data_IF_301966778075
#
_entry.id   IF_301966778075
#
_cell.length_a   1.000
_cell.length_b   1.000
_cell.length_c   1.000
_cell.angle_alpha   90.00
_cell.angle_beta   90.00
_cell.angle_gamma   90.00
#
_symmetry.space_group_name_H-M   'P 1'
#
loop_
_entity.id
_entity.type
_entity.pdbx_description
1 polymer ?
#
# COMPACT_ATOMS: atom_id res chain seq x y z
N UNK A 1 -10.86 -25.58 16.71
CA UNK A 1 -12.01 -25.07 17.56
C UNK A 1 -11.87 -24.54 18.59
N UNK A 2 -11.46 -25.05 19.92
CA UNK A 2 -11.63 -24.20 21.06
C UNK A 2 -10.67 -23.05 21.08
N UNK A 3 -9.21 -23.13 20.58
CA UNK A 3 -8.50 -22.12 20.48
C UNK A 3 -9.01 -20.62 19.68
N UNK A 4 -9.52 -21.27 18.34
CA UNK A 4 -10.08 -20.52 17.46
C UNK A 4 -11.42 -19.53 18.07
N UNK A 5 -12.23 -20.42 18.41
CA UNK A 5 -13.38 -19.68 19.95
C UNK A 5 -12.92 -18.51 20.70
N UNK A 6 -12.15 -19.23 21.26
CA UNK A 6 -11.09 -18.35 22.23
C UNK A 6 -10.20 -17.03 21.59
N UNK A 7 -9.59 -17.42 20.42
CA UNK A 7 -9.06 -16.54 19.52
C UNK A 7 -10.09 -15.07 19.17
N UNK A 8 -11.37 -15.85 18.65
CA UNK A 8 -12.44 -14.70 18.67
C UNK A 8 -13.08 -13.80 19.40
N UNK A 9 -13.19 -14.37 20.37
CA UNK A 9 -13.59 -13.67 21.84
C UNK A 9 -12.87 -13.23 22.48
N UNK A 10 -11.51 -12.92 21.97
CA UNK A 10 -10.36 -11.94 22.34
C UNK A 10 -9.91 -10.86 21.74
N UNK A 11 -10.07 -11.40 20.40
CA UNK A 11 -10.66 -9.98 19.20
C UNK A 11 -11.77 -9.44 19.36
N UNK A 12 -12.39 -9.93 19.79
CA UNK A 12 -14.20 -9.02 19.94
C UNK A 12 -13.61 -7.98 21.27
N UNK A 13 -13.25 -8.43 22.13
CA UNK A 13 -12.89 -7.92 23.66
C UNK A 13 -11.85 -6.56 23.24
N UNK A 14 -10.78 -6.90 22.24
CA UNK A 14 -9.55 -6.31 21.86
C UNK A 14 -10.23 -5.27 21.00
N UNK A 15 -11.27 -5.32 20.44
CA UNK A 15 -11.42 -4.67 19.13
C UNK A 15 -12.70 -3.27 20.11
N UNK A 16 -13.49 -3.49 20.90
CA UNK A 16 -14.35 -3.14 21.75
C UNK A 16 -13.31 -2.74 22.98
N UNK A 17 -12.30 -3.22 23.18
CA UNK A 17 -11.11 -2.16 24.26
C UNK A 17 -10.67 -0.63 23.40
N UNK A 18 -10.74 -1.08 22.02
CA UNK A 18 -9.47 -0.06 21.41
C UNK A 18 -10.81 0.73 20.54
N UNK A 19 -12.43 0.67 20.80
CA UNK A 19 -13.53 1.85 20.13
C UNK A 19 -13.47 2.85 21.61
N UNK A 20 -13.73 1.62 22.95
CA UNK A 20 -13.48 2.75 23.68
C UNK A 20 -12.49 3.41 23.96
N UNK A 21 -11.38 3.21 23.83
CA UNK A 21 -9.98 3.88 23.79
C UNK A 21 -9.99 5.28 23.01
N UNK A 22 -10.50 5.03 21.83
CA UNK A 22 -10.59 6.07 20.21
C UNK A 22 -11.39 7.11 20.78
N UNK A 23 -12.62 6.88 21.87
CA UNK A 23 -13.79 7.51 22.31
C UNK A 23 -13.30 8.28 23.99
N UNK A 24 -12.10 8.49 24.46
CA UNK A 24 -11.16 8.50 25.42
C UNK A 24 -11.85 8.18 26.76
N UNK A 25 -12.29 6.99 26.38
CA UNK A 25 -12.85 6.45 28.04
C UNK A 25 -11.91 5.83 28.75
N UNK A 26 -11.09 5.64 28.83
CA UNK A 26 -9.63 4.85 29.35
C UNK A 26 -9.89 4.09 30.23
N UNK A 27 -10.72 4.35 31.47
CA UNK A 27 -10.89 3.34 32.36
C UNK A 27 -11.42 1.97 32.11
N UNK A 28 -12.59 2.61 31.26
CA UNK A 28 -13.74 1.32 30.44
C UNK A 28 -12.82 0.30 29.28
N UNK A 29 -11.98 0.90 28.68
CA UNK A 29 -10.77 0.64 27.60
C UNK A 29 -9.68 0.03 28.37
N UNK A 30 -9.51 0.18 29.80
CA UNK A 30 -8.33 -0.38 30.20
C UNK A 30 -8.94 -1.99 30.99
N UNK A 31 -10.29 -2.21 31.28
CA UNK A 31 -10.83 -3.28 31.86
C UNK A 31 -11.42 -3.95 30.69
N UNK A 32 -12.11 -3.71 29.24
CA UNK A 32 -11.72 -4.68 28.46
C UNK A 32 -10.62 -4.76 27.87
N UNK A 33 -8.93 -4.26 27.92
CA UNK A 33 -7.90 -4.54 27.60
C UNK A 33 -7.51 -5.64 28.68
N UNK A 34 -7.76 -5.59 30.00
CA UNK A 34 -7.22 -6.77 30.76
C UNK A 34 -7.94 -8.06 30.04
N UNK A 35 -9.49 -7.47 30.33
CA UNK A 35 -10.37 -8.95 29.88
C UNK A 35 -10.15 -9.69 28.43
N UNK A 36 -9.05 -8.96 27.32
CA UNK A 36 -8.70 -9.20 26.17
C UNK A 36 -7.28 -9.97 26.18
N UNK A 37 -6.88 -9.63 27.48
CA UNK A 37 -5.12 -10.31 27.90
C UNK A 37 -5.66 -11.41 28.52
N UNK A 38 -6.37 -11.46 28.77
CA UNK A 38 -6.52 -12.92 30.32
C UNK A 38 -7.32 -13.89 28.96
N UNK A 39 -8.28 -13.37 27.62
CA UNK A 39 -8.57 -14.34 26.82
C UNK A 39 -7.69 -14.81 25.98
N UNK A 40 -6.53 -13.71 25.72
CA UNK A 40 -5.39 -14.17 24.95
C UNK A 40 -4.53 -15.66 25.43
N UNK A 41 -4.14 -15.03 26.68
CA UNK A 41 -3.62 -16.34 27.72
C UNK A 41 -3.85 -17.26 27.50
N UNK A 42 -5.38 -17.73 28.15
CA UNK A 42 -5.84 -18.95 27.89
C UNK A 42 -5.83 -19.22 26.42
N UNK A 43 -5.88 -19.07 25.35
CA UNK A 43 -6.16 -19.37 24.19
C UNK A 43 -4.53 -19.89 23.94
N UNK A 44 -3.53 -19.14 24.04
CA UNK A 44 -2.21 -19.31 24.43
C UNK A 44 -1.88 -20.98 24.98
N UNK A 45 -2.52 -20.76 25.89
CA UNK A 45 -2.08 -22.31 27.00
C UNK A 45 -2.98 -23.42 26.37
N UNK A 46 -4.24 -23.42 25.89
CA UNK A 46 -4.75 -24.33 24.73
C UNK A 46 -4.13 -24.71 24.15
N UNK A 47 -3.33 -23.54 22.84
CA UNK A 47 -2.59 -23.97 21.84
C UNK A 47 -1.28 -24.43 22.33
N UNK A 48 -0.45 -24.38 23.37
CA UNK A 48 0.54 -24.69 24.03
C UNK A 48 0.63 -26.19 24.66
N UNK A 49 -0.50 -26.38 25.32
CA UNK A 49 -1.19 -28.50 25.73
C UNK A 49 -0.91 -28.93 24.28
N UNK A 50 -2.12 -28.44 23.21
CA UNK A 50 -2.34 -29.03 22.08
C UNK A 50 -0.90 -29.61 21.31
N UNK A 51 0.33 -28.58 21.50
CA UNK A 51 1.74 -28.64 20.73
C UNK A 51 2.13 -29.91 21.56
N UNK A 52 2.13 -30.03 22.87
CA UNK A 52 2.68 -31.32 23.48
C UNK A 52 2.44 -32.09 23.26
N UNK A 53 0.75 -32.81 23.15
CA UNK A 53 -0.33 -33.63 23.01
C UNK A 53 0.22 -34.27 21.65
N UNK A 54 0.35 -33.50 20.26
CA UNK A 54 0.73 -33.64 19.37
C UNK A 54 1.86 -33.76 18.77
N UNK A 55 2.88 -33.77 19.61
CA UNK A 55 4.44 -34.05 19.08
C UNK A 55 5.22 -33.41 18.51
N UNK A 56 4.69 -31.97 18.37
CA UNK A 56 5.57 -30.92 17.78
C UNK A 56 5.16 -30.52 15.78
N UNK A 57 4.25 -31.42 15.52
CA UNK A 57 4.51 -31.47 14.27
C UNK A 57 2.95 -30.85 13.36
N UNK A 58 1.96 -29.21 14.04
CA UNK A 58 1.13 -28.62 13.62
C UNK A 58 1.51 -27.34 12.93
N UNK A 59 2.15 -27.02 11.57
CA UNK A 59 2.14 -25.52 11.57
C UNK A 59 1.67 -24.82 11.72
N UNK A 60 -0.02 -25.06 11.42
CA UNK A 60 -0.82 -24.04 11.56
C UNK A 60 -1.11 -23.82 13.29
N UNK A 61 -0.71 -24.82 14.18
CA UNK A 61 -0.89 -24.69 15.77
C UNK A 61 0.22 -23.63 16.37
N UNK A 62 1.46 -23.81 15.59
CA UNK A 62 2.50 -23.17 15.82
C UNK A 62 2.41 -21.66 15.63
N UNK A 63 1.76 -21.57 14.33
CA UNK A 63 1.66 -20.11 13.43
C UNK A 63 0.09 -19.45 14.97
N UNK A 64 -0.99 -20.03 14.71
CA UNK A 64 -1.94 -19.11 15.37
C UNK A 64 -1.09 -19.06 17.43
N UNK A 65 -0.64 -19.88 18.12
CA UNK A 65 0.59 -19.24 19.44
C UNK A 65 0.99 -18.35 19.40
N UNK A 66 1.89 -17.90 18.28
CA UNK A 66 2.34 -17.12 17.64
C UNK A 66 1.65 -15.76 17.63
N UNK A 67 0.59 -15.97 16.78
CA UNK A 67 0.16 -14.64 16.47
C UNK A 67 -1.02 -14.17 17.40
N UNK A 68 -1.12 -14.95 18.25
CA UNK A 68 -2.29 -14.80 20.11
C UNK A 68 -0.98 -14.07 20.56
N UNK A 69 0.27 -14.17 20.57
CA UNK A 69 1.33 -13.37 21.82
C UNK A 69 1.76 -12.45 21.31
N UNK A 70 1.97 -12.30 20.02
CA UNK A 70 2.23 -10.47 19.61
C UNK A 70 1.01 -9.97 20.09
N UNK A 71 -0.64 -10.64 19.69
CA UNK A 71 -1.38 -9.88 20.13
C UNK A 71 -1.62 -8.94 21.41
N UNK A 72 -1.22 -10.31 22.85
CA UNK A 72 -1.11 -9.92 23.81
C UNK A 72 -0.30 -8.94 24.09
N UNK A 73 1.05 -9.05 23.29
CA UNK A 73 1.81 -7.82 23.83
C UNK A 73 1.24 -6.40 23.80
N UNK A 74 1.09 -6.36 22.73
CA UNK A 74 0.18 -4.91 22.38
C UNK A 74 -0.81 -4.63 22.68
N UNK A 75 -1.60 -5.70 23.68
CA UNK A 75 -2.50 -5.38 24.81
C UNK A 75 -1.79 -4.83 26.13
N UNK A 76 -0.87 -5.66 26.17
CA UNK A 76 -0.40 -5.56 27.22
C UNK A 76 0.30 -3.88 27.67
N UNK A 77 1.12 -3.55 26.54
CA UNK A 77 1.92 -2.26 26.44
C UNK A 77 0.74 -1.34 26.59
N UNK A 78 -0.41 -1.35 25.83
CA UNK A 78 -1.54 -0.20 25.77
C UNK A 78 -2.37 0.01 27.14
N UNK A 79 -2.12 -1.14 28.04
CA UNK A 79 -2.49 -1.50 29.49
C UNK A 79 -1.73 -0.84 30.39
N UNK A 80 -0.06 -0.83 30.30
CA UNK A 80 0.79 -0.14 30.68
C UNK A 80 0.80 1.03 30.48
N UNK A 81 0.35 2.05 29.40
CA UNK A 81 0.14 3.08 28.88
C UNK A 81 -1.19 3.76 29.72
N UNK A 82 -2.32 3.31 29.64
CA UNK A 82 -3.30 3.56 30.09
C UNK A 82 -3.19 3.64 31.53
N UNK A 83 -2.67 2.84 32.16
CA UNK A 83 -2.51 2.75 33.82
C UNK A 83 -1.62 4.31 34.16
N UNK A 84 -0.54 4.50 33.35
CA UNK A 84 -0.15 5.69 33.56
C UNK A 84 -0.62 7.07 33.67
N UNK A 85 -1.51 6.81 32.29
CA UNK A 85 -2.47 7.69 32.81
C UNK A 85 -3.71 7.68 33.52
N UNK A 86 -4.20 7.50 34.12
CA UNK A 86 -5.38 6.67 35.16
C UNK A 86 -4.12 7.03 36.93
N UNK A 87 -3.43 7.00 36.89
CA UNK A 87 -3.01 7.14 38.11
C UNK A 87 -2.27 8.96 38.43
N UNK A 88 -2.38 9.82 37.28
CA UNK A 88 -1.98 11.04 37.47
C UNK A 88 -0.20 10.93 37.43
N UNK A 89 0.38 10.03 37.38
CA UNK A 89 1.80 10.08 37.05
C UNK A 89 1.88 10.04 35.53
N UNK A 90 2.33 11.22 35.16
CA UNK A 90 2.93 11.44 33.83
C UNK A 90 4.43 10.56 33.45
N UNK A 91 3.99 10.29 31.77
CA UNK A 91 4.98 9.48 31.43
C UNK A 91 6.19 8.66 32.27
N UNK A 92 5.70 7.70 32.99
CA UNK A 92 7.68 6.73 33.96
C UNK A 92 8.77 6.85 33.14
N UNK A 93 9.53 7.87 33.47
CA UNK A 93 10.98 7.24 32.91
C UNK A 93 11.54 6.32 33.52
N UNK A 94 11.22 5.60 32.33
CA UNK A 94 12.22 3.98 32.20
C UNK A 94 13.50 3.80 32.58
N UNK A 95 13.87 4.25 34.28
CA UNK A 95 15.15 3.48 34.94
C UNK A 95 15.13 2.16 34.44
N UNK A 96 16.01 1.65 33.43
CA UNK A 96 16.32 0.43 32.72
C UNK A 96 16.65 -0.84 33.99
N UNK A 97 16.17 -1.46 33.23
CA UNK A 97 16.03 -2.94 34.02
C UNK A 97 16.37 -3.93 33.07
N UNK A 98 17.42 -4.63 33.36
CA UNK A 98 18.20 -5.13 31.97
C UNK A 98 18.46 -5.31 31.19
N UNK A 99 18.70 -5.25 30.16
CA UNK A 99 19.36 -5.70 29.04
C UNK A 99 19.84 -7.30 29.46
N UNK A 100 19.30 -8.02 28.81
CA UNK A 100 20.08 -9.29 28.13
C UNK A 100 20.72 -8.72 27.38
N UNK A 101 21.74 -9.12 28.05
CA UNK A 101 23.52 -8.88 27.43
C UNK A 101 22.78 -9.54 25.76
N UNK A 102 22.67 -8.60 24.99
CA UNK A 102 23.30 -7.92 23.44
C UNK A 102 24.67 -8.08 24.16
N UNK A 103 25.18 -8.77 23.60
CA UNK A 103 27.06 -9.02 23.34
C UNK A 103 27.02 -7.22 22.93
N UNK A 104 27.54 -6.51 23.38
CA UNK A 104 28.29 -5.59 22.60
C UNK A 104 28.90 -6.50 21.61
N UNK A 105 28.17 -6.89 20.26
CA UNK A 105 29.10 -6.96 19.44
C UNK A 105 29.62 -5.30 19.13
N UNK A 106 30.76 -5.15 19.80
CA UNK A 106 31.67 -4.65 18.55
C UNK A 106 31.08 -5.39 17.33
N UNK A 107 29.94 -5.25 16.53
CA UNK A 107 29.94 -5.41 14.97
C UNK A 107 31.17 -3.97 14.73
N UNK A 108 32.08 -4.63 14.92
CA UNK A 108 33.31 -3.64 13.86
C UNK A 108 32.98 -3.04 12.80
N UNK A 109 32.79 -1.52 12.63
CA UNK A 109 32.39 -0.71 11.87
C UNK A 109 32.30 -1.50 10.06
N UNK A 110 33.79 -2.42 10.06
CA UNK A 110 34.14 -3.25 9.33
C UNK A 110 32.85 -4.24 8.50
N UNK A 111 31.66 -5.04 9.96
CA UNK A 111 30.54 -5.39 9.73
C UNK A 111 29.42 -4.60 8.97
N UNK A 112 29.80 -3.34 8.72
CA UNK A 112 28.86 -2.64 7.80
C UNK A 112 29.25 -2.31 6.46
N UNK A 113 30.14 -2.62 5.67
CA UNK A 113 31.12 -2.51 4.44
C UNK A 113 30.50 -4.02 3.72
N UNK A 114 29.66 -3.98 2.52
CA UNK A 114 29.36 -5.15 1.84
C UNK A 114 30.73 -5.64 1.29
N UNK A 115 30.43 -6.82 1.05
CA UNK A 115 31.98 -7.43 0.43
C UNK A 115 32.28 -7.59 -1.29
N UNK A 116 33.30 -7.07 -1.69
CA UNK A 116 33.40 -7.32 -3.29
C UNK A 116 32.34 -8.32 -3.62
N UNK A 117 32.03 -9.33 -2.99
CA UNK A 117 31.23 -10.31 -3.77
C UNK A 117 29.87 -9.11 -4.01
N UNK A 118 28.89 -8.27 -2.58
CA UNK A 118 28.12 -8.31 -2.61
C UNK A 118 27.57 -6.78 -2.95
N UNK A 119 28.93 -6.01 -3.22
CA UNK A 119 29.18 -4.91 -4.37
C UNK A 119 28.62 -5.35 -5.69
N UNK A 120 29.46 -6.65 -5.98
CA UNK A 120 29.31 -7.33 -7.72
C UNK A 120 28.13 -7.49 -7.69
N UNK A 121 26.80 -7.90 -6.84
CA UNK A 121 25.92 -8.41 -7.46
C UNK A 121 24.91 -7.34 -7.22
N UNK A 122 25.34 -6.32 -6.22
CA UNK A 122 24.74 -5.00 -6.23
C UNK A 122 24.88 -4.24 -7.59
N UNK A 123 25.94 -4.22 -8.02
CA UNK A 123 26.13 -3.66 -9.26
C UNK A 123 25.89 -4.51 -10.55
N UNK A 124 26.03 -5.58 -10.40
CA UNK A 124 25.31 -6.34 -11.97
C UNK A 124 23.46 -6.43 -11.70
N UNK A 125 23.29 -6.25 -10.10
CA UNK A 125 21.62 -5.96 -9.92
C UNK A 125 20.92 -4.75 -10.60
N UNK A 126 21.71 -3.58 -10.55
CA UNK A 126 21.89 -2.21 -11.02
C UNK A 126 21.86 -2.14 -12.61
N UNK A 127 22.33 -2.66 -12.95
CA UNK A 127 21.72 -2.85 -14.56
C UNK A 127 20.71 -3.60 -14.87
N UNK A 128 19.85 -3.05 -15.59
CA UNK A 128 18.56 -3.63 -15.66
C UNK A 128 18.25 -2.98 -17.22
N UNK A 129 17.47 -4.02 -17.98
CA UNK A 129 17.31 -4.16 -19.39
C UNK A 129 16.71 -1.90 -19.72
N UNK A 130 16.31 -1.58 -18.91
CA UNK A 130 16.19 -0.10 -19.03
C UNK A 130 17.69 0.54 -18.78
N UNK A 131 18.25 0.50 -17.93
CA UNK A 131 19.35 1.26 -17.73
C UNK A 131 19.96 0.96 -16.38
N UNK A 132 20.71 1.76 -15.84
CA UNK A 132 21.50 1.67 -14.64
C UNK A 132 20.28 2.27 -13.62
N UNK A 133 20.46 1.57 -12.47
CA UNK A 133 19.78 2.24 -11.14
C UNK A 133 20.60 2.32 -10.34
N UNK A 134 21.17 2.63 -9.49
CA UNK A 134 21.23 2.46 -7.92
C UNK A 134 20.63 1.86 -6.37
N UNK A 135 21.47 1.16 -5.97
CA UNK A 135 20.37 0.86 -5.02
C UNK A 135 20.28 2.03 -3.84
N UNK A 136 18.81 1.92 -3.44
CA UNK A 136 18.69 3.24 -2.31
C UNK A 136 19.02 3.71 -1.54
N UNK A 137 19.55 4.83 -0.87
CA UNK A 137 20.34 5.53 0.39
C UNK A 137 19.31 6.43 0.97
N UNK A 138 19.18 6.29 1.69
CA UNK A 138 18.70 7.50 2.64
C UNK A 138 19.30 8.53 2.74
N UNK A 139 21.04 8.12 2.83
CA UNK A 139 21.75 9.74 3.26
C UNK A 139 21.77 9.84 1.49
N UNK A 140 22.19 9.52 0.45
CA UNK A 140 22.74 9.95 -0.50
C UNK A 140 21.21 10.88 -1.28
N UNK A 141 20.14 10.10 -1.06
CA UNK A 141 19.18 10.69 -1.75
C UNK A 141 18.99 12.51 -1.30
N UNK A 142 19.52 12.68 0.21
CA UNK A 142 18.92 13.71 0.62
C UNK A 142 20.29 14.76 0.53
N UNK A 143 21.44 13.74 -0.06
CA UNK A 143 22.63 15.02 -0.83
C UNK A 143 22.52 15.33 -2.16
N UNK A 144 21.21 14.69 -2.94
CA UNK A 144 20.81 15.02 -4.65
C UNK A 144 20.90 16.58 -4.46
N UNK A 145 21.83 17.25 -5.48
CA UNK A 145 21.12 18.47 -5.85
C UNK A 145 19.97 18.67 -6.51
N UNK A 146 19.17 19.16 -5.76
CA UNK A 146 17.45 19.16 -6.36
C UNK A 146 17.16 20.24 -7.32
N UNK A 147 18.37 21.25 -6.66
CA UNK A 147 18.39 22.82 -7.81
C UNK A 147 19.47 22.45 -8.95
N UNK A 148 19.13 23.26 -10.25
CA UNK A 148 19.99 23.28 -11.20
C UNK A 148 21.43 24.59 -10.87
N UNK A 149 22.33 24.49 -11.05
CA UNK A 149 23.37 25.63 -11.05
C UNK A 149 23.25 26.49 -11.94
N UNK A 150 22.72 26.13 -13.28
CA UNK A 150 22.62 26.96 -14.47
C UNK A 150 21.25 27.81 -14.79
N UNK A 151 20.26 27.76 -13.93
CA UNK A 151 19.11 28.63 -13.76
C UNK A 151 18.15 27.00 -14.69
N UNK A 152 18.31 26.35 -15.57
CA UNK A 152 17.47 25.65 -16.39
C UNK A 152 16.54 24.26 -15.82
N UNK A 153 15.31 23.96 -15.68
CA UNK A 153 15.10 23.08 -15.24
C UNK A 153 15.79 21.46 -15.88
N UNK A 154 16.09 20.81 -15.11
CA UNK A 154 17.03 19.51 -15.27
C UNK A 154 16.16 18.83 -15.80
N UNK A 155 16.88 18.32 -17.15
CA UNK A 155 16.08 17.19 -18.06
C UNK A 155 17.35 15.85 -17.47
N UNK A 156 16.13 14.67 -18.03
CA UNK A 156 16.73 13.31 -17.68
C UNK A 156 17.98 13.11 -18.65
N UNK A 157 19.26 12.59 -18.39
CA UNK A 157 19.98 12.03 -19.07
C UNK A 157 19.81 11.11 -20.43
N UNK A 158 18.74 10.15 -19.39
CA UNK A 158 18.42 9.12 -20.18
C UNK A 158 17.02 9.43 -21.29
N UNK A 159 16.94 10.54 -21.36
CA UNK A 159 16.35 11.21 -22.29
C UNK A 159 14.18 11.02 -21.74
N UNK A 160 13.77 11.14 -22.86
CA UNK A 160 12.35 11.31 -23.41
C UNK A 160 11.63 9.51 -22.95
N UNK A 161 10.59 8.95 -21.88
CA UNK A 161 10.27 8.39 -22.07
C UNK A 161 9.48 7.46 -23.59
N UNK A 162 9.94 6.19 -24.31
CA UNK A 162 9.26 5.37 -25.30
C UNK A 162 7.63 5.92 -24.90
N UNK A 163 6.82 6.18 -25.47
CA UNK A 163 5.52 6.81 -25.62
C UNK A 163 4.26 4.70 -26.27
N UNK A 164 3.73 4.56 -25.77
CA UNK A 164 3.13 3.46 -25.96
C UNK A 164 2.40 4.28 -27.69
N UNK A 165 1.88 3.20 -28.31
CA UNK A 165 1.30 3.98 -29.67
C UNK A 165 -0.07 4.57 -29.64
N UNK A 166 -0.83 4.39 -28.45
CA UNK A 166 -2.15 5.49 -28.07
C UNK A 166 -1.75 6.76 -27.83
N UNK A 167 -0.46 6.57 -26.88
CA UNK A 167 -0.14 8.09 -26.52
C UNK A 167 1.17 9.03 -27.41
N UNK A 168 0.93 8.38 -28.62
CA UNK A 168 1.93 9.10 -29.59
C UNK A 168 0.95 9.52 -31.03
N UNK A 169 -0.13 8.57 -30.90
CA UNK A 169 -1.54 9.65 -31.75
C UNK A 169 -1.93 10.43 -31.01
N UNK A 170 -2.00 10.82 -29.66
CA UNK A 170 -2.43 11.94 -29.55
C UNK A 170 -2.13 12.89 -28.62
N UNK A 171 0.13 12.95 -28.76
CA UNK A 171 0.69 13.43 -28.57
C UNK A 171 0.99 14.73 -29.14
N UNK A 172 0.55 15.99 -28.21
CA UNK A 172 1.26 17.52 -28.83
C UNK A 172 2.67 17.69 -28.71
N UNK A 173 3.35 17.57 -27.20
CA UNK A 173 4.10 17.78 -26.75
C UNK A 173 4.71 16.96 -25.24
N UNK A 174 6.23 17.19 -25.31
CA UNK A 174 6.31 17.28 -23.83
C UNK A 174 5.97 18.44 -22.84
N UNK A 175 5.85 18.57 -22.12
CA UNK A 175 5.36 20.12 -21.00
C UNK A 175 6.09 19.70 -19.60
N UNK A 176 6.32 21.20 -19.19
CA UNK A 176 6.70 20.99 -17.76
C UNK A 176 5.54 21.34 -17.15
N UNK A 177 5.05 21.40 -15.32
CA UNK A 177 3.80 21.53 -14.92
C UNK A 177 3.56 22.85 -15.22
N UNK A 178 4.72 24.04 -14.95
CA UNK A 178 3.60 25.06 -15.20
C UNK A 178 3.48 25.28 -16.66
N UNK A 179 4.03 24.91 -17.60
CA UNK A 179 3.36 24.99 -19.13
C UNK A 179 1.91 24.63 -19.39
N UNK A 180 1.43 23.05 -18.87
CA UNK A 180 0.85 22.58 -18.62
C UNK A 180 -0.58 23.42 -18.00
N UNK A 181 0.01 24.16 -17.00
CA UNK A 181 -0.61 24.66 -16.31
C UNK A 181 -1.35 26.05 -17.34
N UNK A 182 -0.42 26.66 -17.65
CA UNK A 182 -0.46 27.71 -18.80
C UNK A 182 -1.64 27.10 -19.97
N UNK A 183 -1.59 26.38 -20.52
CA UNK A 183 -2.30 25.87 -21.60
C UNK A 183 -3.68 25.47 -21.31
N UNK A 184 -3.71 25.35 -19.63
CA UNK A 184 -4.97 24.58 -19.41
C UNK A 184 -6.16 26.34 -18.33
N UNK A 185 -5.21 27.57 -18.86
CA UNK A 185 -5.86 28.68 -18.12
C UNK A 185 -5.71 28.75 -16.81
N UNK A 186 -4.76 27.44 -16.09
CA UNK A 186 -5.07 27.86 -14.97
C UNK A 186 -3.27 28.83 -14.11
N UNK A 187 -3.54 29.39 -13.45
CA UNK A 187 -2.93 30.38 -12.81
C UNK A 187 -2.50 30.09 -11.67
N UNK A 188 -2.57 28.70 -10.60
CA UNK A 188 -2.50 27.71 -9.52
C UNK A 188 -0.95 27.77 -9.86
N UNK A 189 -0.12 27.60 -9.02
CA UNK A 189 1.24 26.97 -8.62
C UNK A 189 1.16 25.43 -8.70
N UNK A 190 1.99 24.70 -9.44
CA UNK A 190 1.58 23.50 -9.27
C UNK A 190 2.10 22.55 -7.69
N UNK A 191 1.51 21.84 -7.34
CA UNK A 191 1.68 21.06 -6.10
C UNK A 191 2.18 19.61 -6.31
N UNK A 192 3.44 19.20 -5.23
CA UNK A 192 3.55 17.47 -5.18
C UNK A 192 1.97 17.02 -5.13
N UNK A 193 1.89 17.31 -3.89
CA UNK A 193 0.34 16.70 -3.04
C UNK A 193 -0.23 17.42 -2.42
N UNK A 194 -1.68 17.72 -2.95
CA UNK A 194 -2.62 18.51 -2.22
C UNK A 194 -3.33 17.71 -1.30
N UNK A 195 -3.70 16.20 -1.61
CA UNK A 195 -4.61 15.62 -0.75
C UNK A 195 -4.01 13.95 -1.26
N UNK A 196 -3.12 13.22 -0.57
CA UNK A 196 -3.58 11.26 -0.71
C UNK A 196 -4.40 10.97 -0.06
N UNK A 197 -5.25 11.05 -1.41
CA UNK A 197 -6.31 10.06 -1.72
C UNK A 197 -6.51 9.49 -3.08
N UNK A 198 -7.41 7.89 -2.81
CA UNK A 198 -7.41 6.97 -3.74
C UNK A 198 -8.48 7.58 -5.20
N UNK A 199 -9.13 8.90 -4.41
CA UNK A 199 -10.80 8.75 -5.23
C UNK A 199 -10.11 10.17 -6.38
N UNK A 200 -8.87 10.47 -6.67
CA UNK A 200 -8.89 11.56 -7.44
C UNK A 200 -7.75 11.07 -8.57
N UNK A 201 -7.25 10.33 -8.21
CA UNK A 201 -6.34 9.20 -9.44
C UNK A 201 -7.08 9.04 -10.23
N UNK A 202 -6.94 9.30 -11.50
CA UNK A 202 -7.44 8.60 -13.11
C UNK A 202 -6.18 8.07 -13.65
N UNK A 203 -6.63 7.10 -14.11
CA UNK A 203 -6.03 6.39 -15.50
C UNK A 203 -6.03 7.09 -16.66
N UNK A 204 -5.12 7.31 -17.66
CA UNK A 204 -5.06 8.02 -18.71
C UNK A 204 -4.70 6.71 -19.68
N UNK A 205 -3.92 7.12 -21.29
CA UNK A 205 -3.41 6.64 -21.95
C UNK A 205 -2.62 5.04 -21.76
N UNK A 206 -2.51 4.79 -20.74
CA UNK A 206 -0.77 4.11 -20.31
C UNK A 206 -2.31 2.91 -19.86
N UNK A 207 -1.41 1.64 -20.57
CA UNK A 207 -1.48 0.30 -20.43
C UNK A 207 -1.63 -0.79 -19.25
N UNK A 208 -0.80 0.07 -17.96
CA UNK A 208 -0.44 -0.58 -16.83
C UNK A 208 -1.45 -0.50 -15.99
N UNK A 209 -3.01 -0.63 -15.33
CA UNK A 209 -4.10 -0.45 -14.68
C UNK A 209 -3.86 -1.24 -13.48
N UNK A 210 -3.03 -2.36 -13.29
CA UNK A 210 -2.77 -3.23 -11.93
C UNK A 210 -1.70 -1.90 -11.44
N UNK A 211 -0.68 -1.51 -11.89
CA UNK A 211 0.06 -0.48 -11.03
C UNK A 211 -0.64 0.92 -10.47
N UNK A 212 -1.27 1.48 -10.96
CA UNK A 212 -2.49 2.54 -10.78
C UNK A 212 -3.36 1.96 -9.87
N UNK A 213 -3.48 0.96 -10.05
CA UNK A 213 -5.08 0.24 -8.89
C UNK A 213 -3.97 0.13 -7.29
N UNK A 214 -2.88 -0.22 -7.72
CA UNK A 214 -1.46 -0.88 -6.39
C UNK A 214 -1.80 0.86 -6.01
N UNK A 215 -1.07 1.66 -6.95
CA UNK A 215 -1.10 2.91 -6.06
C UNK A 215 -2.24 3.68 -5.54
N UNK A 216 -3.76 3.33 -5.90
CA UNK A 216 -4.83 3.43 -5.34
C UNK A 216 -4.95 3.39 -3.86
N UNK A 217 -4.54 1.91 -3.74
CA UNK A 217 -4.40 0.79 -2.59
C UNK A 217 -3.22 1.72 -1.30
N UNK A 218 -2.47 1.52 -1.99
CA UNK A 218 -1.05 2.82 -1.07
C UNK A 218 -1.81 3.91 -0.57
N UNK A 219 -2.28 4.80 -1.36
CA UNK A 219 -2.86 6.32 -0.98
C UNK A 219 -4.43 5.65 0.07
N UNK A 220 -4.96 5.16 -0.22
CA UNK A 220 -5.89 4.72 0.65
C UNK A 220 -5.61 4.40 2.25
N UNK A 221 -4.50 3.24 1.99
CA UNK A 221 -3.58 2.60 3.03
C UNK A 221 -3.16 4.06 4.18
N UNK A 222 -2.38 4.65 3.08
CA UNK A 222 -1.66 5.91 3.92
C UNK A 222 -2.65 6.76 4.80
N UNK A 223 -3.71 7.08 4.22
CA UNK A 223 -4.95 7.66 4.58
C UNK A 223 -5.54 7.49 5.79
N UNK A 224 -5.45 6.29 5.66
CA UNK A 224 -6.03 5.09 6.78
C UNK A 224 -5.72 5.05 7.99
N UNK A 225 -4.80 4.89 7.92
CA UNK A 225 -3.27 4.48 8.89
C UNK A 225 -2.35 5.28 9.24
N UNK A 226 -2.55 6.32 8.62
CA UNK A 226 -1.17 7.36 8.40
C UNK A 226 -0.16 6.73 8.87
N UNK A 227 0.21 5.70 8.13
CA UNK A 227 1.68 5.12 7.73
C UNK A 227 2.26 5.03 6.29
N UNK A 228 3.26 6.20 5.84
CA UNK A 228 3.67 6.72 4.84
C UNK A 228 4.14 5.64 3.84
N UNK A 229 3.63 5.16 2.76
CA UNK A 229 3.74 4.20 2.00
C UNK A 229 4.19 4.89 0.55
N UNK A 230 3.45 6.16 0.04
CA UNK A 230 3.44 7.26 -0.74
C UNK A 230 4.40 8.48 -0.84
N UNK A 231 3.67 8.97 0.71
CA UNK A 231 4.48 10.74 0.47
C UNK A 231 6.57 10.25 1.13
N UNK A 232 6.86 8.82 1.40
CA UNK A 232 7.85 8.47 2.06
C UNK A 232 8.96 7.76 0.62
N UNK A 233 8.39 7.83 -0.23
CA UNK A 233 9.00 7.61 -1.47
C UNK A 233 9.28 8.57 -2.29
N UNK A 234 8.77 9.80 -2.46
CA UNK A 234 9.32 10.98 -3.48
C UNK A 234 10.21 12.01 -2.80
N UNK A 235 10.98 12.19 -3.37
CA UNK A 235 12.12 13.53 -3.12
C UNK A 235 12.17 13.99 -4.01
N UNK A 236 12.00 15.86 -3.78
CA UNK A 236 12.76 16.03 -2.88
C UNK A 236 12.12 16.63 -1.12
N UNK A 237 12.07 16.12 -0.43
CA UNK A 237 10.92 16.28 1.02
C UNK A 237 11.02 17.88 1.81
N UNK A 238 10.31 18.03 2.41
CA UNK A 238 10.29 19.22 3.68
C UNK A 238 11.34 18.79 5.04
N UNK A 239 11.21 19.16 6.07
CA UNK A 239 12.05 19.17 7.11
C UNK A 239 10.71 18.17 7.95
N UNK A 240 9.46 18.02 7.41
CA UNK A 240 8.74 16.56 7.77
C UNK A 240 8.82 15.48 7.38
N UNK A 241 9.63 15.24 6.07
CA UNK A 241 9.72 14.36 5.01
C UNK A 241 8.42 13.94 4.37
N UNK A 242 7.78 15.12 3.92
CA UNK A 242 6.55 15.82 3.49
C UNK A 242 7.62 15.79 1.84
N UNK A 243 6.89 15.18 0.59
CA UNK A 243 7.27 15.20 -0.48
C UNK A 243 7.03 17.03 -1.08
N UNK A 244 7.95 17.87 -1.84
CA UNK A 244 7.77 19.14 -1.98
C UNK A 244 7.85 18.76 -3.48
N UNK A 245 7.28 20.16 -4.12
CA UNK A 245 7.08 20.70 -5.83
C UNK A 245 8.47 21.06 -5.70
N UNK A 246 9.22 20.93 -6.85
CA UNK A 246 10.90 20.99 -7.27
C UNK A 246 10.85 21.86 -8.66
N UNK A 247 10.36 23.30 -8.57
CA UNK A 247 10.82 24.45 -9.94
C UNK A 247 11.76 24.05 -10.37
N UNK A 248 12.66 23.15 -10.24
CA UNK A 248 13.73 22.87 -11.47
C UNK A 248 13.34 21.50 -11.92
N UNK A 249 12.27 20.66 -11.87
CA UNK A 249 11.73 19.67 -12.48
C UNK A 249 12.33 18.54 -12.05
N UNK A 250 13.34 18.77 -11.03
CA UNK A 250 14.05 16.94 -10.58
C UNK A 250 13.23 16.17 -9.70
N UNK A 251 13.17 14.84 -9.57
CA UNK A 251 12.67 14.28 -8.38
C UNK A 251 13.68 12.59 -8.88
N UNK A 252 13.32 12.44 -7.10
CA UNK A 252 13.89 10.96 -7.03
C UNK A 252 13.15 9.77 -6.49
N UNK A 253 12.44 8.77 -6.99
CA UNK A 253 11.69 7.98 -6.17
C UNK A 253 11.87 6.61 -6.10
N UNK A 254 12.11 6.34 -4.89
CA UNK A 254 11.99 5.02 -3.91
C UNK A 254 11.20 3.73 -4.92
N UNK A 255 11.99 2.72 -5.34
CA UNK A 255 10.86 2.03 -6.08
C UNK A 255 11.68 0.58 -5.83
N UNK A 256 10.96 -0.78 -5.18
CA UNK A 256 11.62 -2.01 -5.54
C UNK A 256 11.86 -2.51 -6.62
N UNK A 257 12.66 -3.24 -7.06
CA UNK A 257 13.15 -4.52 -8.28
C UNK A 257 14.38 -4.79 -7.83
N UNK A 258 14.03 -6.38 -7.99
CA UNK A 258 14.75 -7.59 -8.07
C UNK A 258 15.42 -7.47 -6.30
N UNK A 259 14.85 -7.14 -5.53
CA UNK A 259 14.98 -7.54 -4.23
C UNK A 259 15.25 -6.48 -3.62
N UNK A 260 15.54 -5.34 -3.87
CA UNK A 260 16.54 -4.05 -3.24
C UNK A 260 15.49 -2.70 -3.79
N UNK A 261 15.34 -1.72 -3.25
CA UNK A 261 14.88 -0.52 -3.10
C UNK A 261 15.90 0.07 -3.99
N UNK A 262 15.60 0.70 -5.28
CA UNK A 262 15.96 1.48 -6.09
C UNK A 262 16.02 2.88 -6.77
N UNK A 263 17.03 3.61 -6.51
CA UNK A 263 16.75 4.97 -7.00
C UNK A 263 16.63 5.51 -8.26
N UNK A 264 15.29 5.89 -8.40
CA UNK A 264 14.59 6.15 -9.60
C UNK A 264 14.52 7.54 -9.87
N UNK A 265 15.70 8.69 -10.89
CA UNK A 265 15.98 9.84 -10.77
C UNK A 265 15.04 10.42 -12.17
N UNK A 266 13.88 10.85 -12.12
CA UNK A 266 13.04 11.86 -12.99
C UNK A 266 13.03 13.00 -13.20
N UNK A 267 12.81 13.02 -14.16
CA UNK A 267 12.08 14.56 -14.96
C UNK A 267 10.60 14.72 -14.52
N UNK A 268 10.12 16.10 -14.52
CA UNK A 268 8.62 16.24 -14.85
C UNK A 268 8.17 16.72 -16.39
N UNK A 269 9.10 16.17 -16.94
CA UNK A 269 8.55 16.70 -18.29
C UNK A 269 7.65 15.54 -18.60
N UNK A 270 6.12 15.98 -18.89
CA UNK A 270 4.84 14.98 -18.88
C UNK A 270 4.12 14.94 -20.50
N UNK A 271 3.85 13.76 -20.91
CA UNK A 271 3.07 14.32 -22.53
C UNK A 271 2.00 14.38 -22.25
N UNK A 272 1.69 15.58 -23.13
CA UNK A 272 0.32 15.96 -23.12
C UNK A 272 -0.28 16.31 -24.82
N UNK A 273 -1.76 16.05 -24.41
CA UNK A 273 -2.05 17.08 -26.01
C UNK A 273 -2.10 17.99 -26.31
N UNK A 274 -3.30 18.15 -27.19
CA UNK A 274 -3.33 19.92 -27.42
C UNK A 274 -3.89 21.00 -26.62
N UNK A 275 -4.56 19.96 -25.77
CA UNK A 275 -5.51 20.72 -24.87
C UNK A 275 -4.70 21.00 -23.45
N UNK A 276 -3.20 20.00 -23.55
CA UNK A 276 -2.96 20.24 -22.25
C UNK A 276 -3.01 19.39 -21.49
N UNK A 277 -4.18 18.39 -21.90
CA UNK A 277 -4.38 17.21 -20.94
C UNK A 277 -3.11 15.97 -20.63
N UNK A 278 -2.73 15.20 -19.21
CA UNK A 278 -1.94 14.45 -19.28
C UNK A 278 -2.23 13.71 -20.32
N UNK A 279 -1.51 12.51 -20.76
CA UNK A 279 -1.42 11.15 -21.82
C UNK A 279 -0.86 9.70 -20.61
N UNK A 280 -0.48 10.95 -19.55
CA UNK A 280 -0.02 9.66 -18.27
C UNK A 280 -1.35 9.50 -17.16
N UNK A 281 -0.76 8.93 -16.18
CA UNK A 281 -1.94 8.78 -14.91
C UNK A 281 -1.71 10.06 -14.23
N UNK A 282 -2.61 10.72 -13.64
CA UNK A 282 -2.97 12.03 -13.17
C UNK A 282 -4.31 11.93 -11.92
N UNK A 283 -4.02 13.04 -10.76
CA UNK A 283 -5.15 13.04 -10.04
C UNK A 283 -5.90 14.47 -10.81
N UNK A 284 -7.52 13.94 -10.77
CA UNK A 284 -8.74 14.81 -11.25
C UNK A 284 -8.70 16.07 -10.13
N UNK A 285 -7.54 16.97 -10.68
CA UNK A 285 -8.17 18.23 -9.86
C UNK A 285 -8.29 19.17 -10.67
N UNK A 286 -9.01 19.69 -10.98
CA UNK A 286 -9.65 21.38 -11.48
C UNK A 286 -9.29 22.56 -11.44
N UNK A 287 -8.92 22.59 -10.05
CA UNK A 287 -7.83 23.82 -9.45
C UNK A 287 -6.39 23.74 -9.69
N UNK A 288 -5.66 23.06 -9.77
CA UNK A 288 -4.40 22.97 -10.29
C UNK A 288 -3.54 21.69 -10.39
N UNK A 289 -2.80 21.53 -10.97
CA UNK A 289 -1.86 20.64 -11.13
C UNK A 289 -0.98 19.44 -9.96
N UNK A 290 -1.34 18.13 -9.82
CA UNK A 290 -0.77 17.80 -8.69
C UNK A 290 0.18 16.67 -9.33
N UNK A 291 1.26 16.39 -9.21
CA UNK A 291 2.11 15.58 -9.62
C UNK A 291 2.52 14.47 -9.27
N UNK A 292 2.25 14.05 -8.07
CA UNK A 292 2.99 12.42 -7.72
C UNK A 292 2.49 11.00 -8.15
N UNK A 293 1.27 10.96 -8.25
CA UNK A 293 0.76 10.05 -9.54
C UNK A 293 1.61 9.94 -10.60
N UNK A 294 1.97 11.08 -11.72
CA UNK A 294 2.39 11.35 -12.57
C UNK A 294 3.68 10.86 -12.60
N UNK A 295 4.32 11.64 -11.62
CA UNK A 295 5.90 11.15 -10.82
C UNK A 295 6.64 10.04 -10.96
N UNK A 296 5.08 9.07 -9.79
CA UNK A 296 5.71 7.50 -9.46
C UNK A 296 5.71 7.00 -10.42
N UNK A 297 4.56 7.25 -11.59
CA UNK A 297 4.33 6.55 -12.53
C UNK A 297 5.21 7.04 -13.46
N UNK A 298 5.65 8.19 -14.32
CA UNK A 298 6.81 8.17 -14.82
C UNK A 298 7.78 7.23 -14.37
N UNK A 299 8.47 7.04 -12.88
CA UNK A 299 9.50 6.49 -12.28
C UNK A 299 9.23 5.14 -12.72
N UNK A 300 8.31 4.66 -12.36
CA UNK A 300 8.14 2.93 -13.10
C UNK A 300 8.37 2.33 -14.03
N UNK A 301 7.61 3.77 -15.05
CA UNK A 301 7.81 3.48 -16.61
C UNK A 301 9.17 3.31 -16.91
N UNK A 302 9.81 4.38 -16.20
CA UNK A 302 11.12 4.65 -16.22
C UNK A 302 12.09 3.10 -16.68
N UNK A 303 11.75 2.29 -14.86
CA UNK A 303 12.29 0.99 -14.64
C UNK A 303 11.85 0.35 -15.83
N UNK A 304 10.46 0.12 -16.18
CA UNK A 304 10.19 -0.57 -16.86
C UNK A 304 10.31 -0.37 -18.80
N UNK A 305 11.04 0.93 -19.05
CA UNK A 305 11.73 0.70 -20.63
C UNK A 305 10.55 1.66 -20.98
N UNK A 306 9.70 2.51 -20.48
CA UNK A 306 8.76 3.31 -21.04
C UNK A 306 7.45 3.00 -20.93
N UNK A 307 6.65 3.79 -21.36
CA UNK A 307 5.13 3.54 -21.39
C UNK A 307 4.76 3.09 -22.74
N UNK A 308 5.83 2.26 -23.51
CA UNK A 308 5.70 1.25 -24.37
C UNK A 308 5.29 0.09 -23.54
N UNK A 309 4.98 -0.22 -22.57
CA UNK A 309 4.57 -1.14 -21.71
C UNK A 309 3.31 -2.30 -21.84
N UNK A 310 3.40 -3.65 -21.80
CA UNK A 310 1.99 -4.27 -22.13
C UNK A 310 1.70 -4.63 -20.89
N UNK A 311 2.09 -4.09 -19.77
CA UNK A 311 0.96 -4.14 -18.46
C UNK A 311 1.73 -5.37 -18.06
N UNK A 312 1.21 -5.00 -16.46
CA UNK A 312 2.04 -5.92 -15.01
C UNK A 312 0.83 -6.78 -14.30
N UNK A 313 1.17 -6.92 -13.07
CA UNK A 313 0.64 -7.80 -12.52
C UNK A 313 0.45 -7.33 -10.50
N UNK A 314 -0.70 -6.83 -10.12
CA UNK A 314 -1.08 -5.70 -9.22
C UNK A 314 0.18 -6.16 -8.04
N UNK A 315 1.00 -7.39 -7.75
CA UNK A 315 1.55 -8.11 -6.79
C UNK A 315 2.60 -7.78 -7.41
N UNK A 316 3.32 -7.39 -8.12
CA UNK A 316 4.84 -7.47 -8.44
C UNK A 316 5.02 -5.78 -8.35
N UNK A 317 3.51 -4.82 -8.69
CA UNK A 317 3.50 -3.66 -8.71
C UNK A 317 3.09 -3.16 -6.98
N UNK A 318 2.69 -3.96 -6.41
CA UNK A 318 2.75 -3.59 -4.74
C UNK A 318 3.91 -3.69 -4.13
N UNK A 319 4.61 -4.85 -4.88
CA UNK A 319 5.83 -5.16 -4.26
C UNK A 319 7.03 -3.83 -4.45
N UNK A 320 6.87 -3.30 -5.89
CA UNK A 320 7.83 -1.98 -6.63
C UNK A 320 7.52 -0.97 -5.62
N UNK A 321 6.32 -0.76 -5.14
CA UNK A 321 5.89 0.29 -4.41
C UNK A 321 5.88 0.39 -2.78
N UNK A 322 5.82 -0.66 -2.41
CA UNK A 322 6.32 -1.12 -0.93
C UNK A 322 6.98 -1.72 -0.40
N UNK A 323 7.71 -2.88 -1.07
CA UNK A 323 8.42 -3.46 -0.36
C UNK A 323 8.01 -5.20 0.03
N UNK A 324 6.63 -5.02 0.27
CA UNK A 324 5.84 -5.86 0.76
C UNK A 324 5.34 -7.05 0.25
N UNK A 325 5.68 -8.58 0.74
CA UNK A 325 5.72 -9.79 0.05
C UNK A 325 4.12 -9.85 -0.73
N UNK A 326 3.92 -10.29 -2.30
CA UNK A 326 2.84 -10.90 -2.50
C UNK A 326 2.27 -12.01 -2.48
N UNK A 327 1.26 -11.69 -2.31
CA UNK A 327 0.50 -13.24 -2.06
C UNK A 327 -0.74 -13.24 -3.11
N UNK A 328 -1.28 -14.31 -3.91
CA UNK A 328 -2.13 -14.76 -4.55
C UNK A 328 -3.28 -15.32 -3.85
N UNK A 329 -3.90 -14.73 -3.92
CA UNK A 329 -5.37 -15.92 -3.31
C UNK A 329 -6.54 -16.33 -5.08
N UNK A 330 -6.36 -17.60 -5.09
CA UNK A 330 -7.29 -17.86 -6.04
C UNK A 330 -9.07 -18.26 -5.32
N UNK A 331 -9.89 -17.51 -6.08
CA UNK A 331 -11.41 -17.70 -5.79
C UNK A 331 -11.99 -18.50 -7.06
N UNK A 332 -11.90 -20.20 -6.62
CA UNK A 332 -12.59 -20.80 -7.49
C UNK A 332 -14.46 -20.64 -7.49
N UNK A 333 -14.86 -20.57 -8.82
CA UNK A 333 -16.51 -20.20 -9.23
C UNK A 333 -17.16 -21.94 -8.46
N UNK A 334 -16.32 -22.91 -7.94
CA UNK A 334 -16.94 -24.04 -7.49
C UNK A 334 -15.83 -24.26 -6.46
N UNK A 335 -16.66 -24.75 -5.00
CA UNK A 335 -15.54 -24.54 -4.20
C UNK A 335 -15.20 -26.24 -3.98
N UNK A 336 -15.60 -26.99 -4.92
CA UNK A 336 -15.00 -28.14 -5.33
C UNK A 336 -13.51 -28.61 -6.24
N UNK A 337 -13.66 -27.63 -6.82
CA UNK A 337 -11.98 -27.10 -7.41
C UNK A 337 -10.95 -26.46 -6.68
N UNK A 338 -11.37 -26.36 -5.37
CA UNK A 338 -10.58 -25.72 -5.13
C UNK A 338 -9.46 -27.05 -4.57
N UNK A 339 -8.14 -26.55 -4.98
CA UNK A 339 -6.94 -27.82 -4.89
C UNK A 339 -6.47 -28.16 -3.37
N UNK A 340 -5.58 -28.95 -3.18
CA UNK A 340 -5.52 -29.33 -1.47
C UNK A 340 -4.78 -28.00 -0.87
N UNK A 341 -3.60 -27.25 -1.77
CA UNK A 341 -3.07 -26.32 -1.36
C UNK A 341 -3.83 -24.89 -1.54
N UNK A 342 -4.49 -24.47 -2.14
CA UNK A 342 -5.37 -23.14 -2.11
C UNK A 342 -5.83 -22.76 -0.54
N UNK A 343 -6.12 -21.83 -0.12
CA UNK A 343 -6.56 -21.59 0.82
C UNK A 343 -8.27 -21.08 0.71
N UNK A 344 -8.91 -21.99 1.51
CA UNK A 344 -10.53 -22.23 1.33
C UNK A 344 -11.16 -20.89 1.48
N UNK A 345 -12.26 -20.59 0.70
CA UNK A 345 -13.17 -19.09 0.86
C UNK A 345 -13.39 -18.99 1.87
N UNK A 346 -13.88 -19.35 3.13
CA UNK A 346 -13.56 -18.60 4.38
C UNK A 346 -12.73 -17.77 4.92
N UNK A 347 -11.44 -19.37 5.34
CA UNK A 347 -10.03 -18.36 5.32
C UNK A 347 -9.41 -17.71 4.70
N UNK A 348 -9.94 -17.77 3.44
CA UNK A 348 -9.44 -16.73 2.60
C UNK A 348 -10.33 -15.33 3.26
N UNK A 349 -11.55 -15.03 3.22
CA UNK A 349 -12.51 -13.95 3.71
C UNK A 349 -11.66 -13.48 4.84
N UNK A 350 -11.70 -14.76 5.97
CA UNK A 350 -11.36 -13.79 7.51
C UNK A 350 -9.96 -13.41 7.23
N UNK A 351 -8.96 -14.22 6.62
CA UNK A 351 -8.07 -13.63 6.39
C UNK A 351 -7.77 -11.97 5.85
N UNK A 352 -8.61 -11.75 4.59
CA UNK A 352 -9.01 -10.43 3.87
C UNK A 352 -9.39 -9.11 5.02
N UNK A 353 -10.31 -9.98 5.93
CA UNK A 353 -11.19 -9.16 6.89
C UNK A 353 -10.45 -8.52 8.01
N UNK A 354 -9.55 -9.24 8.35
CA UNK A 354 -8.86 -8.95 10.03
C UNK A 354 -7.69 -8.32 9.01
N UNK A 355 -7.46 -8.88 8.01
CA UNK A 355 -5.92 -8.00 7.67
C UNK A 355 -5.72 -6.73 7.09
N UNK A 356 -7.31 -6.45 6.42
CA UNK A 356 -7.69 -4.96 5.83
C UNK A 356 -7.88 -3.85 7.04
N UNK A 357 -8.20 -5.13 8.51
CA UNK A 357 -9.07 -4.22 9.86
C UNK A 357 -7.70 -3.37 9.98
N UNK A 358 -6.42 -4.29 10.22
CA UNK A 358 -5.51 -3.90 11.26
C UNK A 358 -4.01 -3.10 10.45
N UNK A 359 -4.51 -3.09 8.67
CA UNK A 359 -3.47 -2.69 8.09
C UNK A 359 -2.25 -3.28 7.91
N UNK A 360 -2.68 -4.69 8.10
CA UNK A 360 -1.33 -5.70 7.86
C UNK A 360 -1.40 -6.27 6.14
N UNK A 361 -2.20 -5.73 4.90
CA UNK A 361 -1.97 -6.08 3.77
C UNK A 361 -2.40 -4.87 3.18
N UNK A 362 -1.80 -4.72 1.84
CA UNK A 362 -3.31 -4.20 0.98
C UNK A 362 -3.70 -5.02 -0.54
N UNK A 363 -5.02 -4.87 -0.88
CA UNK A 363 -5.44 -5.95 -1.68
C UNK A 363 -6.01 -5.62 -2.97
N UNK A 364 -5.80 -6.12 -4.17
CA UNK A 364 -5.82 -5.66 -5.38
C UNK A 364 -6.92 -7.12 -5.61
N UNK A 365 -7.83 -7.02 -6.72
CA UNK A 365 -8.95 -7.92 -7.01
C UNK A 365 -8.77 -7.66 -8.74
N UNK A 366 -8.53 -8.73 -9.95
CA UNK A 366 -8.63 -8.37 -11.13
C UNK A 366 -9.44 -9.63 -11.50
N UNK A 367 -9.82 -8.78 -12.68
CA UNK A 367 -10.80 -9.44 -13.17
C UNK A 367 -10.44 -10.80 -14.24
N UNK A 368 -10.60 -12.15 -14.70
CA UNK A 368 -9.64 -12.45 -15.44
C UNK A 368 -10.09 -12.39 -17.15
N UNK A 369 -9.74 -12.65 -17.81
CA UNK A 369 -9.60 -12.49 -19.08
C UNK A 369 -10.92 -13.25 -19.97
N UNK A 370 -11.76 -14.25 -19.38
CA UNK A 370 -12.57 -15.57 -19.89
C UNK A 370 -13.59 -14.62 -19.28
N UNK A 371 -14.33 -13.69 -18.92
CA UNK A 371 -15.19 -12.85 -19.26
C UNK A 371 -15.37 -12.12 -20.48
N UNK A 372 -16.55 -12.58 -20.82
CA UNK A 372 -16.59 -12.13 -22.38
C UNK A 372 -17.09 -10.29 -21.85
N UNK A 373 -16.52 -9.15 -23.01
CA UNK A 373 -16.54 -7.88 -22.65
C UNK A 373 -18.50 -7.52 -22.64
N UNK A 374 -19.43 -7.87 -23.40
CA UNK A 374 -21.02 -7.79 -22.92
C UNK A 374 -21.00 -8.21 -21.64
N UNK A 375 -20.44 -9.40 -21.39
CA UNK A 375 -20.95 -9.61 -19.80
C UNK A 375 -20.39 -8.91 -19.05
N UNK A 376 -19.06 -8.67 -19.26
CA UNK A 376 -18.22 -7.32 -18.22
C UNK A 376 -18.88 -6.36 -17.88
N UNK A 377 -19.23 -5.91 -19.14
CA UNK A 377 -20.68 -4.29 -20.13
C UNK A 377 -21.72 -4.50 -18.80
N UNK A 378 -22.68 -5.80 -18.96
CA UNK A 378 -24.00 -5.62 -18.21
C UNK A 378 -23.73 -6.04 -17.15
N UNK A 379 -22.57 -6.40 -15.63
CA UNK A 379 -22.21 -5.97 -14.84
C UNK A 379 -21.55 -4.84 -14.11
N UNK A 380 -20.59 -4.14 -15.17
CA UNK A 380 -20.17 -2.85 -15.12
C UNK A 380 -19.28 -2.87 -14.40
N UNK A 381 -18.18 -4.19 -14.89
CA UNK A 381 -17.06 -4.45 -14.79
C UNK A 381 -15.96 -4.09 -15.93
N UNK A 382 -14.78 -4.54 -15.86
CA UNK A 382 -13.66 -4.85 -16.79
C UNK A 382 -13.07 -6.22 -17.26
N UNK A 383 -13.10 -6.29 -18.41
CA UNK A 383 -12.19 -7.68 -18.31
C UNK A 383 -10.98 -7.34 -18.53
N UNK A 384 -9.91 -8.74 -17.61
CA UNK A 384 -8.56 -8.16 -17.63
C UNK A 384 -8.21 -7.07 -17.30
N UNK A 385 -8.92 -6.64 -16.31
CA UNK A 385 -8.71 -5.59 -15.48
C UNK A 385 -7.99 -5.19 -13.95
N UNK A 386 -7.45 -4.49 -13.28
CA UNK A 386 -7.41 -4.78 -11.85
C UNK A 386 -7.84 -3.26 -11.39
N UNK A 387 -8.28 -4.09 -9.65
CA UNK A 387 -9.14 -2.62 -8.92
C UNK A 387 -8.38 -3.38 -7.53
N UNK A 388 -8.58 -1.66 -7.05
CA UNK A 388 -8.38 -1.90 -5.49
C UNK A 388 -9.26 -1.75 -4.53
N UNK A 389 -9.21 -2.81 -3.90
CA UNK A 389 -9.67 -2.76 -2.30
C UNK A 389 -9.69 -1.97 -1.66
N UNK A 390 -10.48 -1.21 -1.58
CA UNK A 390 -10.78 0.23 -0.62
C UNK A 390 -10.48 -0.18 1.21
N UNK A 391 -12.01 -1.35 1.14
CA UNK A 391 -12.28 -1.74 1.74
C UNK A 391 -13.07 -3.38 2.14
N UNK A 392 -12.79 -4.14 3.10
CA UNK A 392 -13.53 -5.24 3.41
C UNK A 392 -14.31 -4.76 4.32
N UNK A 393 -15.55 -5.52 4.09
CA UNK A 393 -16.99 -5.20 4.58
C UNK A 393 -17.61 -6.63 4.97
N UNK A 394 -18.26 -6.67 6.52
CA UNK A 394 -18.81 -7.86 6.91
C UNK A 394 -20.26 -7.23 7.72
N UNK A 395 -21.07 -7.48 7.53
CA UNK A 395 -22.55 -6.82 7.74
C UNK A 395 -22.75 -7.72 8.87
N UNK A 396 -23.82 -7.70 9.83
CA UNK A 396 -24.90 -7.70 10.79
C UNK A 396 -25.55 -8.94 10.52
N UNK A 397 -26.20 -8.96 9.07
CA UNK A 397 -26.82 -10.67 8.94
C UNK A 397 -25.50 -11.23 7.56
N UNK A 398 -24.22 -10.70 8.25
CA UNK A 398 -22.94 -11.92 7.55
C UNK A 398 -23.03 -11.60 5.76
N UNK A 399 -23.35 -10.79 5.49
CA UNK A 399 -22.86 -10.07 3.77
C UNK A 399 -22.14 -9.57 3.92
N UNK A 400 -20.97 -10.12 3.02
CA UNK A 400 -19.14 -10.22 2.40
C UNK A 400 -19.22 -8.97 1.39
N UNK A 401 -18.83 -8.11 1.70
CA UNK A 401 -18.65 -6.93 0.76
C UNK A 401 -17.13 -6.43 0.56
N UNK A 402 -16.70 -6.24 -0.94
CA UNK A 402 -15.62 -5.05 -1.13
C UNK A 402 -16.14 -4.28 -1.76
N UNK A 403 -15.78 -3.09 -1.61
CA UNK A 403 -15.50 -1.70 -2.00
C UNK A 403 -14.07 -1.40 -2.65
N UNK A 404 -14.39 -1.91 -4.20
CA UNK A 404 -13.54 -1.07 -5.23
C UNK A 404 -13.43 -0.02 -6.14
N UNK A 405 -12.27 0.49 -5.51
CA UNK A 405 -11.80 1.26 -7.18
C UNK A 405 -11.80 0.97 -8.24
N UNK A 406 -12.23 1.26 -9.08
CA UNK A 406 -11.75 1.52 -10.76
C UNK A 406 -10.51 2.24 -10.51
N UNK A 407 -9.68 2.10 -11.17
CA UNK A 407 -8.22 3.29 -11.90
C UNK A 407 -8.66 4.36 -13.13
N UNK A 408 -9.64 3.56 -13.72
CA UNK A 408 -10.34 4.24 -14.81
C UNK A 408 -11.52 5.12 -14.66
N UNK A 409 -11.69 5.20 -13.51
CA UNK A 409 -12.60 5.85 -12.83
C UNK A 409 -14.06 6.22 -13.89
N UNK A 410 -14.17 5.53 -14.93
CA UNK A 410 -15.47 5.99 -15.77
C UNK A 410 -16.78 4.86 -16.03
N UNK A 411 -16.18 3.76 -15.24
CA UNK A 411 -17.03 2.74 -15.24
C UNK A 411 -17.55 2.09 -13.56
N UNK A 412 -18.36 1.46 -12.86
CA UNK A 412 -18.69 0.65 -11.90
C UNK A 412 -19.58 -0.53 -11.76
N UNK A 413 -19.41 -0.80 -10.77
CA UNK A 413 -20.26 -2.36 -10.41
C UNK A 413 -21.98 -1.91 -10.41
N UNK A 414 -22.92 -2.87 -10.93
CA UNK A 414 -24.28 -2.34 -12.05
C UNK A 414 -25.10 -3.25 -10.87
N UNK A 415 -24.34 -4.55 -10.28
CA UNK A 415 -25.16 -5.30 -9.76
C UNK A 415 -25.67 -4.54 -7.98
N UNK A 416 -26.22 -5.62 -7.30
CA UNK A 416 -26.52 -5.62 -5.95
C UNK A 416 -24.94 -4.75 -5.13
N UNK A 417 -25.79 -4.00 -4.49
CA UNK A 417 -24.90 -3.03 -3.66
C UNK A 417 -24.37 -2.23 -4.38
N UNK A 418 -24.73 -1.89 -5.64
CA UNK A 418 -24.26 -0.53 -6.64
C UNK A 418 -24.55 0.39 -5.60
N UNK A 419 -23.64 1.58 -6.37
CA UNK A 419 -24.35 3.08 -5.81
C UNK A 419 -25.69 3.50 -6.28
N UNK A 420 -26.68 2.46 -7.18
CA UNK A 420 -27.80 2.53 -7.56
C UNK A 420 -29.01 1.49 -6.64
N UNK A 421 -28.61 0.57 -6.13
CA UNK A 421 -29.22 -0.60 -5.72
C UNK A 421 -30.06 0.32 -4.77
N UNK A 422 -30.68 1.02 -4.60
CA UNK A 422 -31.53 1.69 -3.67
C UNK A 422 -31.79 0.59 -2.21
N UNK A 423 -32.35 -0.89 -2.84
CA UNK A 423 -33.03 -1.94 -2.31
C UNK A 423 -32.54 -2.59 -1.36
N UNK A 424 -31.31 -3.02 -1.64
CA UNK A 424 -29.99 -3.89 -1.11
C UNK A 424 -29.40 -2.60 0.03
N UNK A 425 -29.36 -1.46 -0.11
CA UNK A 425 -28.77 -0.85 1.11
C UNK A 425 -30.20 -0.24 2.02
N UNK A 426 -31.12 -0.72 2.27
CA UNK A 426 -32.36 -0.49 2.41
C UNK A 426 -32.94 -1.34 3.77
N UNK A 427 -31.75 -2.51 3.65
CA UNK A 427 -32.49 -3.90 4.02
C UNK A 427 -31.80 -3.64 5.57
N UNK A 428 -33.23 -3.51 6.86
CA UNK A 428 -32.61 -3.18 8.06
C UNK A 428 -31.66 -3.90 9.04
N UNK A 429 -31.72 -5.26 8.17
CA UNK A 429 -30.32 -6.48 8.46
C UNK A 429 -29.19 -5.88 8.51
N UNK A 430 -29.10 -5.26 7.76
CA UNK A 430 -27.82 -4.74 6.72
C UNK A 430 -26.98 -3.82 7.88
N UNK A 431 -27.20 -3.41 8.92
CA UNK A 431 -26.87 -2.09 9.64
C UNK A 431 -25.99 -2.99 10.78
#
# INVERSE_FOLDING_TARGET
ALVTERAGAANARLASALDLDERGRGDQALKEYMAAAEEFLDGIRIAEELKEERGGGGSAVVDVGAALKRRLEGAMDRIEQLKGMVDGKGPPNKKGVPSQRRRKSTADESALLLTDSEISVLMQSSTIASGLFMPWSDQEVRKIDYKTSDGRPWRDPDGLLKLSPKQKERLHKWARPVDINGMRGISATPVMIKTITPYSIRQRCVTDCSFIASLCICAAFERRFKKRLVTSIIYPQDRNGLPVYNPCGKYAVKLWLNGVARQVVVDDLLPVDRRGNLLCSHTNNPFGLELWVSIIEKAYMKLCGGYDFPGSNSGVDLFSLTGWIPERLFFPEKSESIRDFETPPERAWERLYSANAYGDCLITVSTSSDITEKKAEEVGLVTGHAYAVLSVIQTSNGTRLLQLKNPWAHQGWKGRYSPHDRLGWRDPSFC
#
